data_IF_252386811092
#
_entry.id   IF_252386811092
#
_cell.length_a   1.000
_cell.length_b   1.000
_cell.length_c   1.000
_cell.angle_alpha   90.00
_cell.angle_beta   90.00
_cell.angle_gamma   90.00
#
_symmetry.space_group_name_H-M   'P 1'
#
loop_
_entity.id
_entity.type
_entity.pdbx_description
1 polymer ?
#
# COMPACT_ATOMS: atom_id res chain seq x y z
N UNK A 1 -22.94 0.29 -3.65
CA UNK A 1 -21.74 -0.39 -4.52
C UNK A 1 -22.30 0.35 -5.71
N UNK A 2 -21.90 0.72 -6.60
CA UNK A 2 -22.55 1.13 -7.82
C UNK A 2 -21.64 0.00 -8.94
N UNK A 3 -22.22 -0.04 -10.33
CA UNK A 3 -21.73 -1.07 -11.40
C UNK A 3 -20.44 -1.28 -11.71
N UNK A 4 -19.93 0.42 -11.42
CA UNK A 4 -18.45 0.57 -11.80
C UNK A 4 -17.59 -0.39 -10.81
N UNK A 5 -17.90 0.02 -9.38
CA UNK A 5 -17.35 -0.14 -8.03
C UNK A 5 -17.21 -1.83 -8.18
N UNK A 6 -18.52 -2.68 -8.25
CA UNK A 6 -18.69 -3.71 -8.44
C UNK A 6 -17.64 -4.56 -9.45
N UNK A 7 -17.77 -4.09 -10.93
CA UNK A 7 -16.66 -4.62 -11.83
C UNK A 7 -15.15 -4.46 -11.17
N UNK A 8 -14.56 -2.97 -10.73
CA UNK A 8 -13.33 -2.76 -10.09
C UNK A 8 -12.41 -4.02 -9.30
N UNK A 9 -14.30 -4.19 -7.89
CA UNK A 9 -13.38 -5.25 -6.78
C UNK A 9 -13.55 -6.46 -7.29
N UNK A 10 -14.32 -7.42 -8.23
CA UNK A 10 -14.62 -8.44 -8.38
C UNK A 10 -13.29 -8.64 -9.53
N UNK A 11 -12.77 -7.74 -10.32
CA UNK A 11 -11.63 -7.52 -11.54
C UNK A 11 -10.41 -7.89 -10.20
N UNK A 12 -10.10 -7.06 -9.61
CA UNK A 12 -9.03 -7.19 -8.26
C UNK A 12 -8.90 -8.19 -7.85
N UNK A 13 -10.08 -9.20 -7.52
CA UNK A 13 -10.34 -10.26 -6.91
C UNK A 13 -9.65 -11.50 -8.07
N UNK A 14 -10.06 -11.69 -8.77
CA UNK A 14 -9.36 -12.15 -9.54
C UNK A 14 -7.96 -12.06 -10.35
N UNK A 15 -7.75 -10.95 -10.38
CA UNK A 15 -6.30 -10.36 -10.60
C UNK A 15 -5.10 -11.02 -9.22
N UNK A 16 -5.86 -11.10 -7.83
CA UNK A 16 -5.19 -11.25 -6.96
C UNK A 16 -5.02 -13.14 -6.79
N UNK A 17 -5.86 -13.89 -7.82
CA UNK A 17 -5.82 -15.10 -7.94
C UNK A 17 -4.73 -15.37 -8.95
N UNK A 18 -5.20 -15.12 -9.77
CA UNK A 18 -4.68 -16.04 -11.37
C UNK A 18 -3.40 -14.77 -12.04
N UNK A 19 -3.20 -13.46 -11.17
CA UNK A 19 -2.57 -12.70 -12.46
C UNK A 19 -3.14 -12.20 -13.49
N UNK A 20 -2.11 -10.94 -14.35
CA UNK A 20 -2.80 -10.07 -14.99
C UNK A 20 -2.95 -11.36 -16.43
N UNK A 21 -2.17 -11.66 -16.79
CA UNK A 21 -2.43 -12.58 -17.74
C UNK A 21 -3.18 -13.61 -18.16
N UNK A 22 -3.64 -14.27 -16.85
CA UNK A 22 -4.42 -15.13 -17.00
C UNK A 22 -5.84 -15.05 -16.27
N UNK A 23 -6.17 -14.06 -16.35
CA UNK A 23 -7.85 -13.37 -16.32
C UNK A 23 -7.77 -12.75 -17.54
N UNK A 24 -8.81 -13.41 -17.98
CA UNK A 24 -9.74 -12.98 -19.10
C UNK A 24 -11.46 -12.44 -18.66
N UNK A 25 -11.86 -11.60 -20.42
CA UNK A 25 -12.50 -11.01 -19.97
C UNK A 25 -13.62 -11.80 -19.73
N UNK A 26 -14.32 -13.20 -20.08
CA UNK A 26 -15.14 -13.86 -19.96
C UNK A 26 -14.99 -14.16 -18.47
N UNK A 27 -13.45 -14.18 -17.47
CA UNK A 27 -13.58 -14.65 -16.06
C UNK A 27 -14.44 -13.48 -15.47
N UNK A 28 -14.15 -12.04 -15.51
CA UNK A 28 -14.81 -11.25 -15.41
C UNK A 28 -16.41 -10.87 -15.71
N UNK A 29 -16.56 -11.41 -16.32
CA UNK A 29 -17.94 -11.54 -17.06
C UNK A 29 -18.83 -12.41 -15.72
N UNK A 30 -18.43 -13.86 -15.77
CA UNK A 30 -18.80 -14.69 -14.59
C UNK A 30 -18.77 -14.07 -13.13
N UNK A 31 -17.20 -13.37 -13.10
CA UNK A 31 -17.62 -13.00 -11.67
C UNK A 31 -18.12 -11.87 -11.06
N UNK A 32 -18.84 -10.89 -12.49
CA UNK A 32 -19.86 -9.75 -12.39
C UNK A 32 -20.81 -10.20 -12.69
N UNK A 33 -21.42 -10.92 -13.78
CA UNK A 33 -22.87 -11.38 -13.92
C UNK A 33 -23.16 -10.42 -14.68
N UNK A 34 -22.37 -9.93 -14.92
CA UNK A 34 -22.47 -8.67 -16.90
C UNK A 34 -22.28 -9.03 -17.96
N UNK A 35 -22.78 -8.74 -19.23
CA UNK A 35 -23.00 -8.95 -19.88
C UNK A 35 -21.09 -8.09 -20.45
N UNK A 36 -20.70 -8.52 -21.75
CA UNK A 36 -19.82 -8.30 -22.13
C UNK A 36 -19.80 -7.03 -23.05
N UNK A 37 -20.50 -6.29 -23.31
CA UNK A 37 -21.53 -5.32 -24.08
C UNK A 37 -21.50 -4.01 -22.84
N UNK A 38 -21.83 -4.63 -21.54
CA UNK A 38 -22.01 -3.43 -20.50
C UNK A 38 -20.40 -3.35 -19.41
N UNK A 39 -19.98 -4.42 -19.70
CA UNK A 39 -18.74 -4.27 -19.28
C UNK A 39 -17.73 -2.68 -20.44
N UNK A 40 -17.98 -3.22 -21.48
CA UNK A 40 -17.34 -1.91 -22.18
C UNK A 40 -17.59 -1.07 -22.39
N UNK A 41 -19.28 -0.92 -21.87
CA UNK A 41 -20.04 0.75 -21.47
C UNK A 41 -19.02 1.18 -20.67
N UNK A 42 -18.49 0.55 -19.46
CA UNK A 42 -17.99 1.09 -18.41
C UNK A 42 -16.13 1.30 -18.94
N UNK A 43 -15.73 0.37 -19.61
CA UNK A 43 -14.24 0.19 -19.69
C UNK A 43 -13.72 0.38 -21.06
N UNK A 44 -13.02 0.95 -21.88
CA UNK A 44 -12.98 0.76 -23.30
C UNK A 44 -12.25 -0.26 -23.57
N UNK A 45 -11.54 -1.48 -22.97
CA UNK A 45 -10.93 -2.52 -22.93
C UNK A 45 -10.77 -3.07 -21.48
N UNK A 46 -10.06 -4.51 -21.68
CA UNK A 46 -9.28 -4.81 -20.40
C UNK A 46 -8.13 -4.35 -20.18
N UNK A 47 -7.22 -3.96 -20.71
CA UNK A 47 -6.05 -2.93 -20.32
C UNK A 47 -6.15 -1.58 -19.83
N UNK A 48 -7.75 -0.76 -20.11
CA UNK A 48 -8.26 0.40 -19.26
C UNK A 48 -8.78 -0.34 -17.89
N UNK A 49 -9.18 -1.40 -17.79
CA UNK A 49 -10.11 -1.84 -16.54
C UNK A 49 -9.00 -2.09 -16.02
N UNK A 50 -8.02 -2.99 -16.23
CA UNK A 50 -6.68 -3.34 -15.29
C UNK A 50 -6.26 -2.11 -14.51
N UNK A 51 -6.00 -0.93 -15.37
CA UNK A 51 -5.35 0.42 -15.07
C UNK A 51 -5.80 1.51 -13.98
N UNK A 52 -7.42 1.14 -14.12
CA UNK A 52 -8.11 1.70 -12.75
C UNK A 52 -8.19 1.07 -11.64
N UNK A 53 -8.01 -0.86 -12.22
CA UNK A 53 -8.17 -1.50 -10.83
C UNK A 53 -6.75 -1.15 -9.97
N UNK A 54 -5.70 -0.88 -10.93
CA UNK A 54 -4.22 -0.16 -10.23
C UNK A 54 -4.07 0.62 -9.57
N UNK A 55 -5.08 1.93 -10.63
CA UNK A 55 -5.34 3.11 -9.81
C UNK A 55 -5.32 2.85 -8.44
N UNK A 56 -7.02 2.21 -8.09
CA UNK A 56 -7.82 2.43 -7.14
C UNK A 56 -6.76 1.36 -5.95
N UNK A 57 -6.68 0.72 -5.77
CA UNK A 57 -6.57 -0.46 -5.52
C UNK A 57 -4.70 -0.73 -5.26
N UNK A 58 -3.82 0.26 -5.63
CA UNK A 58 -2.59 0.36 -5.38
C UNK A 58 -2.43 1.75 -4.84
N UNK A 59 -2.18 2.69 -5.70
CA UNK A 59 -2.57 3.91 -5.78
C UNK A 59 -3.17 5.16 -4.60
N UNK A 60 -4.07 4.56 -4.97
CA UNK A 60 -4.87 5.33 -4.11
C UNK A 60 -4.76 5.08 -2.47
N UNK A 61 -4.35 3.51 -2.49
CA UNK A 61 -4.25 2.88 -1.01
C UNK A 61 -3.09 3.63 0.15
N UNK A 62 -2.20 3.36 -0.96
CA UNK A 62 -0.52 3.58 -0.87
C UNK A 62 -0.29 5.50 -0.58
N UNK A 63 -1.17 6.33 -1.09
CA UNK A 63 -1.44 7.73 -1.21
C UNK A 63 -1.69 8.39 -0.04
N UNK A 64 -0.72 9.25 0.38
CA UNK A 64 -1.34 10.14 1.82
C UNK A 64 -0.74 11.42 1.06
N UNK A 65 -1.33 12.47 2.20
CA UNK A 65 -0.46 13.69 2.12
C UNK A 65 0.22 14.19 2.92
N UNK A 66 1.05 14.02 2.71
CA UNK A 66 2.64 14.95 3.56
C UNK A 66 2.33 16.11 4.17
N UNK A 67 1.76 17.07 3.83
CA UNK A 67 1.20 17.78 4.59
C UNK A 67 0.26 17.92 5.84
N UNK A 68 -0.05 16.87 6.50
CA UNK A 68 -0.90 16.33 7.32
C UNK A 68 0.31 16.02 8.78
N UNK A 69 1.70 15.33 8.37
CA UNK A 69 2.51 14.98 9.30
C UNK A 69 3.45 16.67 9.00
N UNK A 70 3.79 17.52 8.61
CA UNK A 70 4.68 18.03 8.25
C UNK A 70 5.16 18.74 9.69
N UNK A 71 4.27 18.94 10.42
CA UNK A 71 4.43 19.30 12.03
C UNK A 71 4.63 18.45 13.01
N UNK A 72 4.53 16.94 12.42
CA UNK A 72 5.06 16.06 13.82
C UNK A 72 6.53 15.86 13.68
N UNK A 73 6.76 15.63 15.14
CA UNK A 73 8.13 14.45 15.78
C UNK A 73 7.64 13.38 15.36
N UNK A 74 9.02 12.52 15.80
CA UNK A 74 9.07 11.22 15.10
C UNK A 74 8.12 10.27 16.01
N UNK A 75 7.58 10.61 16.72
CA UNK A 75 6.79 9.62 17.55
C UNK A 75 5.23 9.80 16.79
N UNK A 76 5.14 11.39 16.63
CA UNK A 76 3.64 11.21 15.99
C UNK A 76 3.76 10.65 14.71
N UNK A 77 4.70 10.97 14.03
CA UNK A 77 4.85 10.14 12.69
C UNK A 77 5.00 8.72 12.64
N UNK A 78 5.48 8.04 13.56
CA UNK A 78 5.54 6.55 14.04
C UNK A 78 4.03 6.16 13.91
N UNK A 79 3.15 6.93 14.86
CA UNK A 79 1.49 6.67 15.14
C UNK A 79 1.24 6.80 13.63
N UNK A 80 1.33 7.50 12.98
CA UNK A 80 1.02 8.84 11.62
C UNK A 80 1.19 7.06 10.83
N UNK A 81 2.15 6.30 10.66
CA UNK A 81 2.75 5.32 9.76
C UNK A 81 2.05 4.15 10.29
N UNK A 82 1.92 3.92 11.75
CA UNK A 82 1.21 2.76 12.15
C UNK A 82 -0.43 2.13 11.70
N UNK A 83 -1.09 3.64 11.98
CA UNK A 83 -2.16 4.11 11.84
C UNK A 83 -2.79 3.59 9.82
N UNK A 84 -2.02 4.41 9.11
CA UNK A 84 -2.08 4.12 7.54
C UNK A 84 -1.51 2.76 7.30
N UNK A 85 -0.82 2.39 8.05
CA UNK A 85 -0.54 0.26 7.52
C UNK A 85 -1.82 -0.27 8.18
N UNK A 86 -2.07 -0.11 9.22
CA UNK A 86 -3.34 -0.68 10.01
C UNK A 86 -4.68 -0.57 8.82
N UNK A 87 -4.52 0.78 8.11
CA UNK A 87 -6.16 0.88 7.39
C UNK A 87 -5.40 0.14 5.61
N UNK A 88 -4.35 0.40 5.36
CA UNK A 88 -4.17 -0.35 3.81
C UNK A 88 -4.64 -2.09 4.34
N UNK A 89 -3.53 -2.49 5.30
CA UNK A 89 -3.90 -4.12 6.01
C UNK A 89 -5.25 -4.38 5.67
N UNK A 90 -6.26 -3.42 6.44
CA UNK A 90 -7.84 -3.69 6.54
C UNK A 90 -8.77 -3.65 5.02
N UNK A 91 -7.95 -2.88 4.47
CA UNK A 91 -8.28 -3.02 3.07
C UNK A 91 -8.07 -4.07 2.25
N UNK A 92 -6.74 -4.68 2.37
CA UNK A 92 -6.66 -5.74 1.62
C UNK A 92 -7.68 -6.82 1.85
N UNK A 93 -7.31 -6.91 3.58
CA UNK A 93 -8.34 -8.15 4.03
C UNK A 93 -9.75 -7.96 3.53
N UNK A 94 -10.48 -6.71 3.75
CA UNK A 94 -11.61 -6.90 3.48
C UNK A 94 -12.38 -7.41 1.69
N UNK A 95 -11.30 -6.83 1.21
CA UNK A 95 -11.00 -7.13 -0.12
C UNK A 95 -11.23 -9.26 -0.63
N UNK A 96 -9.88 -9.63 0.30
CA UNK A 96 -9.87 -10.99 0.24
C UNK A 96 -11.44 -11.58 1.14
N UNK A 97 -12.13 -11.08 1.73
CA UNK A 97 -12.76 -11.52 2.44
C UNK A 97 -14.51 -11.76 1.35
N UNK A 98 -14.32 -10.54 0.84
CA UNK A 98 -15.83 -10.31 0.36
C UNK A 98 -15.46 -11.46 -1.36
N UNK A 99 -14.34 -11.89 -1.63
CA UNK A 99 -13.68 -12.47 -2.74
C UNK A 99 -14.42 -13.81 -2.82
N UNK A 100 -14.92 -14.56 -1.48
CA UNK A 100 -15.28 -15.95 -0.86
C UNK A 100 -14.47 -16.57 -1.53
N UNK A 101 -13.20 -16.56 -1.34
CA UNK A 101 -11.61 -17.34 -1.54
C UNK A 101 -11.23 -17.23 -0.67
N UNK A 102 -11.52 -17.35 0.84
CA UNK A 102 -10.61 -16.87 1.99
C UNK A 102 -9.99 -17.72 2.22
N UNK A 103 -9.47 -18.50 1.74
CA UNK A 103 -8.50 -19.43 1.64
C UNK A 103 -6.85 -19.71 0.89
N UNK A 104 -7.17 -18.91 -0.32
CA UNK A 104 -6.29 -18.31 -1.44
C UNK A 104 -5.83 -16.94 -1.72
N UNK A 105 -6.30 -16.34 -1.14
CA UNK A 105 -5.84 -14.95 -1.75
C UNK A 105 -4.71 -14.40 -0.28
N UNK A 106 -3.46 -14.07 -0.32
CA UNK A 106 -2.98 -13.28 0.86
C UNK A 106 -2.15 -12.67 0.63
N UNK A 107 -1.29 -11.88 1.67
CA UNK A 107 -0.58 -10.76 1.10
C UNK A 107 0.65 -11.33 0.20
N UNK A 108 1.31 -12.06 -0.12
CA UNK A 108 1.69 -12.32 -0.94
C UNK A 108 1.35 -12.75 -2.62
N UNK A 109 -0.01 -12.86 -2.27
CA UNK A 109 -1.29 -12.62 -3.63
C UNK A 109 -0.77 -10.79 -4.13
N UNK A 110 -0.96 -10.09 -2.96
CA UNK A 110 -1.20 -9.03 -3.45
C UNK A 110 0.20 -8.24 -3.65
N UNK A 111 1.49 -8.98 -3.04
CA UNK A 111 2.62 -8.32 -3.46
C UNK A 111 3.16 -9.01 -4.77
N UNK A 112 2.96 -10.26 -5.34
CA UNK A 112 2.77 -10.57 -6.41
C UNK A 112 2.62 -9.42 -7.60
N UNK A 113 0.99 -9.29 -7.45
CA UNK A 113 0.41 -8.54 -8.11
C UNK A 113 0.94 -7.09 -8.38
N UNK A 114 1.55 -6.41 -7.46
CA UNK A 114 2.01 -5.06 -7.34
C UNK A 114 3.32 -4.96 -8.63
N UNK A 115 4.01 -6.28 -8.21
CA UNK A 115 5.79 -6.57 -8.86
C UNK A 115 4.81 -6.21 -10.19
N UNK A 116 3.99 -7.39 -10.66
CA UNK A 116 3.46 -7.68 -11.46
C UNK A 116 3.62 -6.19 -13.05
N UNK A 117 1.97 -5.60 -11.87
CA UNK A 117 1.87 -4.25 -12.39
C UNK A 117 3.12 -3.24 -12.73
N UNK A 118 4.24 -3.19 -11.38
CA UNK A 118 4.79 -2.27 -11.21
C UNK A 118 5.68 -2.88 -12.75
N UNK A 119 6.13 -4.14 -13.31
CA UNK A 119 6.98 -4.82 -14.46
C UNK A 119 6.03 -3.89 -15.76
N UNK A 120 5.25 -3.46 -15.59
CA UNK A 120 4.54 -3.69 -17.13
C UNK A 120 3.96 -2.09 -17.21
N UNK A 121 3.53 -1.35 -16.18
CA UNK A 121 3.40 -0.05 -16.24
C UNK A 121 4.19 1.29 -15.56
N UNK A 122 5.38 2.01 -16.78
CA UNK A 122 5.81 2.96 -15.99
C UNK A 122 5.21 3.69 -15.67
N UNK A 123 3.62 4.32 -15.18
CA UNK A 123 3.08 5.09 -14.70
C UNK A 123 3.10 5.07 -13.78
N UNK A 124 2.56 3.74 -12.97
CA UNK A 124 2.82 3.85 -12.30
C UNK A 124 3.60 3.20 -11.03
N UNK A 125 5.05 2.44 -12.00
CA UNK A 125 6.44 2.78 -11.23
C UNK A 125 6.63 4.13 -10.51
N UNK A 126 6.24 5.39 -11.78
CA UNK A 126 6.83 6.57 -11.39
C UNK A 126 5.63 7.23 -10.17
N UNK A 127 4.50 6.96 -10.23
CA UNK A 127 3.38 7.52 -9.33
C UNK A 127 3.96 6.63 -7.90
N UNK A 128 4.29 5.65 -7.72
CA UNK A 128 4.49 4.99 -6.90
C UNK A 128 5.99 5.49 -5.97
N UNK A 129 7.17 5.30 -7.03
CA UNK A 129 7.94 6.43 -6.53
C UNK A 129 7.74 7.87 -5.74
N UNK A 130 7.20 8.35 -6.44
CA UNK A 130 6.58 9.68 -5.81
C UNK A 130 6.04 9.53 -4.76
N UNK A 131 4.96 8.38 -4.47
CA UNK A 131 4.21 7.80 -3.20
C UNK A 131 5.41 7.29 -2.08
N UNK A 132 6.64 6.74 -2.86
CA UNK A 132 7.30 6.27 -1.42
C UNK A 132 8.49 7.60 -0.70
N UNK A 133 9.14 8.92 -2.12
CA UNK A 133 9.52 9.46 -1.90
C UNK A 133 8.81 10.72 -0.78
N UNK A 134 7.44 10.64 -0.59
CA UNK A 134 6.93 11.53 0.33
C UNK A 134 7.07 10.67 1.75
N UNK A 135 7.11 9.50 1.65
CA UNK A 135 7.64 9.18 3.15
C UNK A 135 8.72 9.30 3.72
N UNK A 136 9.94 9.07 2.79
CA UNK A 136 11.13 9.48 3.38
C UNK A 136 11.36 11.32 3.88
N UNK A 137 10.50 11.61 2.79
CA UNK A 137 10.37 13.34 3.50
C UNK A 137 9.91 13.64 4.35
N UNK A 138 8.51 12.78 4.82
CA UNK A 138 7.84 12.88 5.98
C UNK A 138 8.87 12.28 7.35
N UNK A 139 9.91 11.60 6.86
CA UNK A 139 11.08 10.97 8.38
C UNK A 139 11.55 12.15 8.03
N UNK A 140 12.07 13.08 7.37
CA UNK A 140 13.03 13.81 7.72
C UNK A 140 12.09 15.06 8.20
N UNK A 141 10.82 15.61 7.72
CA UNK A 141 10.34 16.51 8.94
C UNK A 141 10.43 16.38 10.00
N UNK A 142 10.13 14.84 9.94
CA UNK A 142 9.81 14.31 11.77
C UNK A 142 10.52 14.33 12.70
N UNK A 143 12.41 14.07 11.94
CA UNK A 143 13.88 14.04 12.58
C UNK A 143 13.46 16.04 12.88
N UNK A 144 14.11 16.60 11.89
CA UNK A 144 13.95 17.98 12.06
C UNK A 144 13.06 18.69 13.11
N UNK A 145 12.34 18.27 13.43
CA UNK A 145 10.91 18.87 14.24
C UNK A 145 10.93 18.23 15.47
N UNK A 146 11.46 16.67 15.88
CA UNK A 146 12.10 16.21 17.07
C UNK A 146 13.15 17.01 17.28
N UNK A 147 14.24 17.40 16.84
CA UNK A 147 15.52 18.07 16.86
C UNK A 147 15.48 19.20 17.94
N UNK A 148 14.85 19.94 16.61
CA UNK A 148 14.29 21.29 17.70
C UNK A 148 13.14 21.30 18.91
N UNK A 149 13.10 20.09 19.14
CA UNK A 149 11.70 20.03 20.43
C UNK A 149 12.48 19.66 21.34
N UNK A 150 14.16 19.18 21.09
CA UNK A 150 14.95 18.94 22.16
C UNK A 150 14.56 17.07 22.07
N UNK A 151 13.95 16.44 21.52
CA UNK A 151 13.46 15.20 21.53
C UNK A 151 14.42 14.19 21.23
N UNK A 152 14.99 14.48 20.51
CA UNK A 152 16.66 13.58 19.72
C UNK A 152 17.90 14.57 19.83
N UNK A 153 18.87 14.02 19.76
CA UNK A 153 20.23 14.18 19.48
C UNK A 153 20.19 15.51 18.48
N UNK A 154 21.10 16.55 18.80
CA UNK A 154 21.13 17.49 17.44
C UNK A 154 22.51 17.02 16.54
N UNK A 155 23.06 16.46 16.82
CA UNK A 155 24.11 15.17 16.08
C UNK A 155 23.83 14.22 15.06
N UNK A 156 22.83 14.00 15.34
CA UNK A 156 22.41 12.95 13.98
C UNK A 156 22.58 13.37 12.85
N UNK A 157 22.67 12.34 11.51
CA UNK A 157 22.50 12.35 10.41
C UNK A 157 21.07 12.65 10.02
N UNK A 158 20.31 13.73 9.58
CA UNK A 158 18.83 13.51 9.61
C UNK A 158 18.61 12.53 7.94
N UNK A 159 19.68 12.74 7.04
CA UNK A 159 19.23 11.92 5.98
C UNK A 159 19.75 10.55 5.98
N UNK A 160 20.60 10.33 6.66
CA UNK A 160 20.54 8.71 6.70
C UNK A 160 19.62 8.10 7.88
N UNK A 161 19.19 9.01 8.65
CA UNK A 161 18.40 8.11 9.50
C UNK A 161 17.37 8.40 9.25
N UNK A 162 16.69 9.06 8.08
CA UNK A 162 15.18 9.07 7.55
C UNK A 162 15.09 7.97 6.27
N UNK A 163 16.62 7.35 5.62
CA UNK A 163 16.88 6.28 5.02
C UNK A 163 16.37 4.99 5.63
N UNK A 164 16.98 5.04 6.76
CA UNK A 164 17.53 4.47 8.03
C UNK A 164 15.16 3.97 7.96
N UNK A 165 14.74 4.80 8.60
CA UNK A 165 13.28 4.73 9.16
C UNK A 165 12.37 4.29 8.01
N UNK A 166 12.88 4.66 6.71
CA UNK A 166 12.05 4.29 5.70
C UNK A 166 12.85 2.85 5.32
N UNK A 167 13.76 2.16 5.42
CA UNK A 167 14.04 1.27 5.25
C UNK A 167 13.22 0.11 6.06
N UNK A 168 13.26 0.39 7.14
CA UNK A 168 12.90 -0.35 8.32
C UNK A 168 11.27 -0.52 8.42
N UNK A 169 10.15 0.06 7.23
CA UNK A 169 8.86 0.73 7.10
C UNK A 169 8.94 -0.16 6.08
N UNK A 170 9.57 -0.20 4.85
CA UNK A 170 9.34 -1.03 3.88
C UNK A 170 9.74 -2.63 3.83
N UNK A 171 10.89 -3.05 4.74
CA UNK A 171 11.63 -4.24 5.17
C UNK A 171 9.98 -5.11 6.14
N UNK A 172 9.61 -4.73 7.07
CA UNK A 172 8.41 -4.89 7.98
C UNK A 172 7.37 -5.44 6.90
N UNK A 173 7.05 -3.89 5.95
CA UNK A 173 6.00 -4.41 5.06
C UNK A 173 5.87 -5.48 3.94
N UNK A 174 7.53 -5.72 3.29
CA UNK A 174 7.66 -6.90 3.01
C UNK A 174 7.36 -7.71 3.95
N UNK A 175 7.71 -8.11 4.53
CA UNK A 175 7.68 -9.28 5.96
C UNK A 175 6.70 -9.65 5.74
N UNK A 176 5.59 -8.75 5.55
CA UNK A 176 4.16 -8.75 6.15
C UNK A 176 3.66 -9.92 5.21
N UNK A 177 4.22 -10.38 4.10
CA UNK A 177 4.21 -11.69 2.88
C UNK A 177 3.66 -13.30 3.73
N UNK A 178 4.59 -13.10 4.70
CA UNK A 178 4.63 -14.41 5.47
C UNK A 178 3.72 -14.67 6.91
N UNK A 179 3.29 -13.08 7.04
CA UNK A 179 1.76 -13.49 8.19
C UNK A 179 0.57 -13.35 7.91
N UNK A 180 -0.08 -14.23 8.43
CA UNK A 180 -1.08 -14.25 8.10
C UNK A 180 -2.03 -13.31 9.64
N UNK A 181 -1.58 -12.39 9.94
CA UNK A 181 -2.03 -11.55 11.22
C UNK A 181 -1.66 -10.29 10.51
N UNK A 182 -2.62 -9.18 10.42
CA UNK A 182 -1.84 -7.54 10.01
C UNK A 182 -1.87 -7.31 11.37
N UNK A 183 -2.12 -7.67 12.29
CA UNK A 183 -1.85 -6.74 14.14
C UNK A 183 -0.31 -7.61 14.06
N UNK A 184 -0.28 -8.02 13.67
CA UNK A 184 1.50 -8.47 14.22
C UNK A 184 2.66 -7.66 13.33
N UNK A 185 2.22 -7.37 12.29
CA UNK A 185 2.71 -6.70 11.35
C UNK A 185 2.73 -5.28 12.12
N UNK A 186 1.68 -5.05 12.51
CA UNK A 186 1.65 -3.13 13.08
C UNK A 186 2.74 -3.37 13.85
N UNK A 187 2.14 -4.46 14.86
CA UNK A 187 3.02 -4.46 16.16
C UNK A 187 4.77 -4.34 15.97
N UNK A 188 4.86 -5.18 15.18
CA UNK A 188 6.84 -4.97 14.36
C UNK A 188 7.04 -3.64 13.93
N UNK A 189 6.33 -2.87 13.26
CA UNK A 189 6.05 -1.80 12.47
C UNK A 189 6.90 -0.67 13.69
N UNK A 190 5.96 -0.89 14.96
CA UNK A 190 6.11 -0.01 16.05
C UNK A 190 6.87 -0.02 16.67
N UNK A 191 7.05 -1.27 17.33
CA UNK A 191 8.06 -2.04 17.89
C UNK A 191 9.40 -1.30 17.51
N UNK A 192 9.85 -1.75 16.36
CA UNK A 192 11.20 -1.62 15.52
C UNK A 192 11.72 0.06 15.14
N UNK A 193 10.67 0.83 14.87
CA UNK A 193 10.42 2.48 14.99
C UNK A 193 10.90 2.59 16.08
N UNK A 194 10.33 2.44 16.73
CA UNK A 194 10.39 3.32 18.63
C UNK A 194 11.63 2.75 18.82
N UNK A 195 12.46 1.07 18.60
CA UNK A 195 13.82 0.96 19.02
C UNK A 195 14.38 2.00 18.49
N UNK A 196 14.23 2.13 17.17
CA UNK A 196 15.34 2.99 16.44
C UNK A 196 15.55 4.59 16.60
N UNK A 197 14.00 4.90 17.38
CA UNK A 197 14.00 6.33 17.83
C UNK A 197 14.48 6.28 18.63
N UNK A 198 14.88 5.40 20.02
CA UNK A 198 14.96 5.45 21.27
C UNK A 198 16.86 5.56 21.08
N UNK A 199 17.41 5.03 19.81
CA UNK A 199 18.93 5.16 19.61
C UNK A 199 19.27 6.40 19.24
N UNK A 200 18.20 7.44 19.11
CA UNK A 200 18.55 8.72 18.64
C UNK A 200 18.33 10.09 19.43
N UNK A 201 17.92 9.24 20.28
CA UNK A 201 17.86 9.95 22.19
C UNK A 201 18.75 10.60 22.73
#
# INVERSE_FOLDING_TARGET
MNTEELILKKTFGLLLLKGFDATSITDIQVATGLSRGLLYHYFKNKEELFIQVTEKFFIQIFDFDIRKAKDYGVAEFVDFMCDRFRHISNIISGIVEETGSVKEVSMLNYHFLFYQVMQRDAIFRNNYRATTEKERTGWEYALKNSINRDEIRVDIDVNVSANQLFTLTDGIWFQSIFSSDGQSVIRNLENALSHYIALLK
#
